data_IF_679670916652
#
_entry.id   IF_679670916652
#
_cell.length_a   1.000
_cell.length_b   1.000
_cell.length_c   1.000
_cell.angle_alpha   90.00
_cell.angle_beta   90.00
_cell.angle_gamma   90.00
#
_symmetry.space_group_name_H-M   'P 1'
#
loop_
_entity.id
_entity.type
_entity.pdbx_description
1 polymer ?
#
# COMPACT_ATOMS: atom_id res chain seq x y z
N UNK A 1 12.23 14.90 -19.32
CA UNK A 1 12.43 14.64 -17.79
C UNK A 1 11.80 13.49 -17.40
N UNK A 2 12.46 12.35 -17.60
CA UNK A 2 11.49 10.59 -17.43
C UNK A 2 11.06 10.17 -16.01
N UNK A 3 10.01 10.13 -16.45
CA UNK A 3 8.89 9.69 -15.03
C UNK A 3 9.64 8.61 -14.33
N UNK A 4 10.21 8.83 -12.66
CA UNK A 4 10.29 7.70 -12.20
C UNK A 4 9.18 6.66 -11.38
N UNK A 5 9.13 5.72 -12.22
CA UNK A 5 8.40 4.20 -11.35
C UNK A 5 8.63 4.10 -9.89
N UNK A 6 7.50 4.01 -9.47
CA UNK A 6 7.36 3.03 -8.11
C UNK A 6 7.55 1.81 -7.76
N UNK A 7 8.33 1.59 -6.95
CA UNK A 7 8.00 -0.12 -6.68
C UNK A 7 6.83 -0.50 -6.69
N UNK A 8 6.14 0.09 -6.19
CA UNK A 8 4.51 -0.61 -6.33
C UNK A 8 4.09 -0.92 -7.67
N UNK A 9 4.17 0.53 -8.73
CA UNK A 9 3.82 0.31 -9.41
C UNK A 9 4.48 -1.21 -10.59
N UNK A 10 6.00 -1.00 -10.50
CA UNK A 10 6.60 -2.35 -10.71
C UNK A 10 6.37 -3.88 -10.28
N UNK A 11 5.57 -3.93 -8.78
CA UNK A 11 5.16 -5.38 -8.31
C UNK A 11 3.74 -5.63 -8.54
N UNK A 12 3.25 -4.44 -9.04
CA UNK A 12 1.88 -4.51 -9.40
C UNK A 12 1.73 -5.15 -11.16
N UNK A 13 2.34 -5.03 -11.85
CA UNK A 13 2.54 -4.74 -12.84
C UNK A 13 3.08 -6.05 -14.00
N UNK A 14 4.65 -5.93 -13.05
CA UNK A 14 5.86 -6.83 -13.26
C UNK A 14 6.00 -7.88 -12.78
N UNK A 15 5.97 -7.76 -11.48
CA UNK A 15 6.43 -8.76 -10.70
C UNK A 15 5.47 -9.11 -9.18
N UNK A 16 4.35 -9.29 -9.70
CA UNK A 16 3.38 -9.96 -8.84
C UNK A 16 3.18 -11.45 -8.37
N UNK A 17 3.99 -12.53 -9.02
CA UNK A 17 4.42 -13.60 -9.26
C UNK A 17 5.69 -13.77 -7.85
N UNK A 18 6.00 -12.36 -7.30
CA UNK A 18 6.66 -12.32 -6.00
C UNK A 18 5.69 -12.16 -4.54
N UNK A 19 4.67 -12.46 -4.91
CA UNK A 19 3.57 -12.60 -3.75
C UNK A 19 2.76 -13.04 -4.26
N UNK A 20 2.51 -13.72 -4.90
CA UNK A 20 1.55 -14.93 -5.35
C UNK A 20 1.56 -16.40 -4.79
N UNK A 21 0.59 -16.50 -4.08
CA UNK A 21 -0.14 -17.66 -3.38
C UNK A 21 0.57 -17.85 -1.97
N UNK A 22 1.18 -16.12 -1.79
CA UNK A 22 1.82 -15.67 0.16
C UNK A 22 0.37 -15.11 0.40
N UNK A 23 0.30 -15.23 2.03
CA UNK A 23 -0.46 -14.13 2.71
C UNK A 23 0.19 -12.66 2.66
N UNK A 24 -0.09 -11.73 2.32
CA UNK A 24 0.62 -10.76 2.47
C UNK A 24 0.39 -9.71 3.39
N UNK A 25 1.20 -9.51 4.12
CA UNK A 25 1.01 -7.93 4.96
C UNK A 25 0.95 -6.63 4.63
N UNK A 26 0.47 -6.18 4.86
CA UNK A 26 0.55 -4.57 3.59
C UNK A 26 1.13 -3.31 4.99
N UNK A 27 2.53 -2.80 5.15
CA UNK A 27 2.81 -1.83 5.85
C UNK A 27 2.15 -0.50 5.00
N UNK A 28 1.40 0.27 5.30
CA UNK A 28 0.89 1.71 4.35
C UNK A 28 0.55 2.61 4.94
N UNK A 29 0.51 3.86 4.68
CA UNK A 29 -0.05 5.28 5.32
C UNK A 29 -0.86 5.85 4.34
N UNK A 30 -1.44 6.92 4.50
CA UNK A 30 -2.26 8.09 3.48
C UNK A 30 -1.67 8.61 2.39
N UNK A 31 -0.07 8.66 2.42
CA UNK A 31 0.15 9.08 1.24
C UNK A 31 1.09 7.71 0.44
N UNK A 32 0.58 6.50 0.59
CA UNK A 32 0.79 5.14 -0.06
C UNK A 32 -0.19 4.82 -0.72
N UNK A 33 0.08 6.07 -2.17
CA UNK A 33 -0.97 5.81 -3.27
C UNK A 33 -0.12 5.55 -5.11
N UNK A 34 -0.77 5.44 -5.42
CA UNK A 34 -0.93 4.93 -7.10
C UNK A 34 -0.83 6.97 -7.76
N UNK A 35 0.28 6.94 -8.12
CA UNK A 35 0.71 8.55 -9.02
C UNK A 35 -0.59 9.03 -9.97
N UNK A 36 -0.96 7.93 -10.94
CA UNK A 36 -1.60 8.17 -12.45
C UNK A 36 -3.31 8.30 -11.48
N UNK A 37 -3.96 7.59 -10.27
CA UNK A 37 -5.26 7.75 -10.68
C UNK A 37 -5.94 7.99 -8.83
N UNK A 38 -4.65 8.48 -7.74
CA UNK A 38 -4.14 8.28 -6.90
C UNK A 38 -4.93 7.05 -5.83
N UNK A 39 -5.14 6.02 -6.10
CA UNK A 39 -5.56 5.29 -5.93
C UNK A 39 -4.94 4.50 -4.45
N UNK A 40 -5.38 4.46 -3.24
CA UNK A 40 -4.25 3.60 -2.32
C UNK A 40 -3.71 2.61 -2.78
N UNK A 41 -2.95 2.44 -1.95
CA UNK A 41 -2.23 0.83 -2.64
C UNK A 41 -3.14 -0.23 -1.80
N UNK A 42 -3.46 -0.36 -0.65
CA UNK A 42 -4.46 -1.05 -0.48
C UNK A 42 -5.48 -1.22 -0.99
N UNK A 43 -6.13 -0.56 -1.78
CA UNK A 43 -7.17 -0.86 -2.68
C UNK A 43 -6.70 -1.25 -3.86
N UNK A 44 -5.71 -0.89 -4.40
CA UNK A 44 -4.58 -1.46 -5.39
C UNK A 44 -4.72 -3.26 -5.45
N UNK A 45 -4.11 -3.28 -4.36
CA UNK A 45 -3.45 -4.60 -3.97
C UNK A 45 -5.05 -5.58 -3.54
N UNK A 46 -5.93 -5.27 -3.23
CA UNK A 46 -7.27 -6.03 -2.85
C UNK A 46 -7.92 -6.03 -4.40
N UNK A 47 -8.10 -5.57 -5.22
CA UNK A 47 -8.23 -5.46 -6.78
C UNK A 47 -7.55 -6.72 -7.14
N UNK A 48 -6.14 -7.05 -6.83
CA UNK A 48 -5.80 -8.34 -7.74
C UNK A 48 -5.93 -9.73 -7.03
N UNK A 49 -7.04 -10.21 -8.13
CA UNK A 49 -7.17 -11.76 -7.42
C UNK A 49 -6.41 -12.56 -7.02
N UNK A 50 -4.72 -12.01 -7.88
CA UNK A 50 -3.62 -13.42 -7.31
C UNK A 50 -3.17 -12.91 -5.87
N UNK A 51 -3.31 -11.73 -5.29
CA UNK A 51 -2.88 -11.42 -4.02
C UNK A 51 -3.82 -11.59 -3.26
N UNK A 52 -3.18 -12.27 -1.87
CA UNK A 52 -4.11 -12.66 -0.47
C UNK A 52 -3.35 -11.86 0.40
N UNK A 53 -4.30 -10.48 0.42
CA UNK A 53 -3.70 -9.69 1.33
C UNK A 53 -4.60 -9.88 2.87
N UNK A 54 -3.57 -10.50 4.18
CA UNK A 54 -4.38 -11.04 4.75
C UNK A 54 -4.61 -9.74 6.08
N UNK A 55 -3.68 -8.80 6.11
CA UNK A 55 -3.05 -8.13 7.37
C UNK A 55 -2.78 -6.61 7.32
N UNK A 56 -3.18 -5.91 7.39
CA UNK A 56 -3.01 -4.51 7.22
C UNK A 56 -2.23 -3.61 8.55
N UNK A 57 -1.33 -3.04 8.57
CA UNK A 57 -0.38 -1.98 9.37
C UNK A 57 -0.21 -1.38 9.29
N UNK A 58 -0.88 -0.15 9.87
CA UNK A 58 -1.14 1.37 10.13
C UNK A 58 0.20 2.18 10.57
N UNK A 59 1.00 3.45 10.63
CA UNK A 59 1.71 3.87 11.47
C UNK A 59 0.66 4.57 12.41
N UNK A 60 1.42 5.59 13.16
CA UNK A 60 0.84 6.90 13.99
C UNK A 60 -0.61 6.55 14.15
N UNK A 61 -1.17 7.25 12.41
CA UNK A 61 -2.17 7.73 11.93
C UNK A 61 -3.39 7.00 11.15
N UNK A 62 -3.20 5.56 11.38
CA UNK A 62 -3.58 4.16 10.57
C UNK A 62 -3.00 3.99 9.29
N UNK A 63 -3.65 3.12 8.16
CA UNK A 63 -3.42 3.46 6.48
C UNK A 63 -4.49 4.64 6.35
N UNK A 64 -5.58 4.71 7.15
CA UNK A 64 -6.55 5.95 6.30
C UNK A 64 -6.61 7.54 6.54
N UNK A 65 -5.76 7.73 7.58
CA UNK A 65 -5.18 8.72 8.82
C UNK A 65 -6.41 8.93 9.07
N UNK A 66 -7.55 7.79 9.53
CA UNK A 66 -9.04 8.21 10.02
C UNK A 66 -8.76 7.78 12.04
N UNK A 67 -7.53 7.77 12.44
CA UNK A 67 -7.14 7.33 13.48
C UNK A 67 -6.34 8.61 14.10
N UNK A 68 -6.72 9.45 15.28
CA UNK A 68 -6.26 10.42 15.63
C UNK A 68 -5.35 9.73 16.99
N UNK A 69 -4.19 9.58 17.04
CA UNK A 69 -3.51 9.43 18.61
C UNK A 69 -2.74 11.11 18.71
N UNK A 70 -3.41 10.78 20.00
CA UNK A 70 -2.35 12.31 20.69
C UNK A 70 -1.23 12.02 20.98
N UNK A 71 -0.53 12.81 20.11
CA UNK A 71 1.12 12.99 19.90
C UNK A 71 1.51 13.99 21.22
N UNK A 72 1.99 13.15 22.20
CA UNK A 72 2.90 13.37 23.01
C UNK A 72 3.69 13.95 22.77
N UNK A 73 4.14 14.90 22.29
CA UNK A 73 5.14 15.99 21.93
C UNK A 73 5.89 16.47 23.25
N UNK A 74 6.93 15.36 24.14
CA UNK A 74 7.44 15.98 25.21
C UNK A 74 8.72 16.84 25.02
#
# INVERSE_FOLDING_TARGET
MQRIRLGVERLLEEKAGLVKGQRVGLVCNPASILPDNFVHVADAFEAKDEIDVTAYFGPQHGIRGDVQYNMIET
#
